data_IF_553544912741
#
_entry.id   IF_553544912741
#
_cell.length_a   1.000
_cell.length_b   1.000
_cell.length_c   1.000
_cell.angle_alpha   90.00
_cell.angle_beta   90.00
_cell.angle_gamma   90.00
#
_symmetry.space_group_name_H-M   'P 1'
#
loop_
_entity.id
_entity.type
_entity.pdbx_description
1 polymer ?
#
# COMPACT_ATOMS: atom_id res chain seq x y z
N UNK A 1 -55.99 40.29 14.28
CA UNK A 1 -54.49 40.87 14.16
C UNK A 1 -53.58 39.64 14.93
N UNK A 2 -52.73 38.99 14.47
CA UNK A 2 -52.10 38.01 15.23
C UNK A 2 -50.75 39.14 15.62
N UNK A 3 -50.44 39.12 17.25
CA UNK A 3 -49.42 40.15 18.36
C UNK A 3 -48.28 39.48 17.57
N UNK A 4 -47.78 40.00 16.76
CA UNK A 4 -46.49 39.21 16.18
C UNK A 4 -44.95 39.70 17.35
N UNK A 5 -44.81 38.76 18.24
CA UNK A 5 -43.69 39.80 19.49
C UNK A 5 -42.83 39.33 18.66
N UNK A 6 -41.99 40.55 18.26
CA UNK A 6 -40.71 40.84 17.56
C UNK A 6 -39.62 40.53 18.73
N UNK A 7 -38.25 39.67 18.38
CA UNK A 7 -37.31 39.43 19.79
C UNK A 7 -36.37 40.52 19.64
N UNK A 8 -35.92 40.02 21.18
CA UNK A 8 -35.26 41.44 22.17
C UNK A 8 -34.00 41.49 21.72
N UNK A 9 -33.46 42.54 21.43
CA UNK A 9 -32.15 42.88 21.22
C UNK A 9 -31.15 41.94 22.32
N UNK A 10 -31.38 41.57 23.74
CA UNK A 10 -30.64 40.96 23.98
C UNK A 10 -30.81 39.58 23.94
N UNK A 11 -31.80 39.30 23.19
CA UNK A 11 -31.69 37.85 23.10
C UNK A 11 -30.97 37.42 21.68
N UNK A 12 -31.20 37.73 20.91
CA UNK A 12 -30.32 37.75 19.92
C UNK A 12 -29.13 38.30 20.06
N UNK A 13 -28.49 38.75 21.47
CA UNK A 13 -27.34 39.04 21.19
C UNK A 13 -26.61 37.91 22.32
N UNK A 14 -27.34 37.24 23.07
CA UNK A 14 -27.41 36.10 23.94
C UNK A 14 -26.86 35.03 22.75
N UNK A 15 -27.83 34.75 21.84
CA UNK A 15 -27.85 34.05 20.94
C UNK A 15 -26.64 34.32 20.03
N UNK A 16 -25.94 34.98 19.47
CA UNK A 16 -25.47 34.96 18.32
C UNK A 16 -23.97 34.85 19.66
N UNK A 17 -23.43 35.24 21.03
CA UNK A 17 -22.19 34.84 21.76
C UNK A 17 -22.46 33.36 21.59
N UNK A 18 -23.53 32.41 22.25
CA UNK A 18 -23.57 31.25 22.38
C UNK A 18 -23.06 30.46 20.79
N UNK A 19 -23.59 30.93 19.77
CA UNK A 19 -22.89 30.29 18.56
C UNK A 19 -21.57 30.44 18.34
N UNK A 20 -21.06 31.87 18.46
CA UNK A 20 -19.56 32.17 18.23
C UNK A 20 -18.74 31.35 19.14
N UNK A 21 -19.23 31.21 20.98
CA UNK A 21 -19.23 30.05 21.76
C UNK A 21 -18.40 28.59 21.23
N UNK A 22 -19.33 28.11 20.30
CA UNK A 22 -20.21 27.06 19.64
C UNK A 22 -19.12 26.50 18.44
N UNK A 23 -19.55 27.58 17.33
CA UNK A 23 -18.40 27.57 15.99
C UNK A 23 -17.16 27.42 16.17
N UNK A 24 -16.44 28.40 16.85
CA UNK A 24 -14.98 28.03 17.45
C UNK A 24 -14.17 26.84 17.09
N UNK A 25 -14.71 25.82 18.35
CA UNK A 25 -14.41 25.02 18.37
C UNK A 25 -14.58 23.67 17.65
N UNK A 26 -16.08 23.82 17.08
CA UNK A 26 -16.64 22.73 15.81
C UNK A 26 -15.95 22.89 14.24
N UNK A 27 -14.70 24.21 13.96
CA UNK A 27 -14.42 24.68 12.93
C UNK A 27 -13.21 23.80 13.03
N UNK A 28 -12.56 23.61 14.17
CA UNK A 28 -11.27 23.14 14.17
C UNK A 28 -11.34 21.59 14.35
N UNK A 29 -12.33 21.46 15.14
CA UNK A 29 -13.11 20.01 15.06
C UNK A 29 -13.02 19.53 13.61
N UNK A 30 -13.94 20.09 12.56
CA UNK A 30 -13.91 19.61 11.35
C UNK A 30 -13.13 19.62 10.83
N UNK A 31 -11.86 20.76 10.69
CA UNK A 31 -10.48 20.40 9.86
C UNK A 31 -10.35 19.19 10.15
N UNK A 32 -9.68 18.95 11.20
CA UNK A 32 -9.44 17.76 11.92
C UNK A 32 -9.93 16.36 10.95
N UNK A 33 -11.09 16.34 10.90
CA UNK A 33 -11.97 15.37 10.51
C UNK A 33 -11.92 15.45 9.02
N UNK A 34 -12.17 16.32 8.08
CA UNK A 34 -11.85 16.10 6.84
C UNK A 34 -10.38 15.88 6.39
N UNK A 35 -9.46 16.23 7.27
CA UNK A 35 -8.10 15.73 7.26
C UNK A 35 -7.76 13.97 7.55
N UNK A 36 -8.57 13.57 8.56
CA UNK A 36 -8.54 12.33 8.66
C UNK A 36 -9.13 11.45 7.91
N UNK A 37 -9.85 12.31 7.20
CA UNK A 37 -10.81 11.43 6.07
C UNK A 37 -10.08 11.65 4.94
N UNK A 38 -9.26 12.60 4.85
CA UNK A 38 -8.35 12.81 3.36
C UNK A 38 -7.41 11.68 3.55
N UNK A 39 -6.85 11.61 4.49
CA UNK A 39 -5.55 10.39 4.98
C UNK A 39 -5.75 9.21 4.80
N UNK A 40 -7.16 8.80 4.92
CA UNK A 40 -7.62 7.54 4.97
C UNK A 40 -8.21 7.24 3.61
N UNK A 41 -8.62 7.80 2.64
CA UNK A 41 -8.70 7.83 1.28
C UNK A 41 -7.08 7.91 0.88
N UNK A 42 -5.67 8.57 0.83
CA UNK A 42 -4.90 8.36 0.37
C UNK A 42 -4.32 7.34 0.40
N UNK A 43 -4.37 6.52 1.55
CA UNK A 43 -4.29 5.21 2.15
C UNK A 43 -4.67 3.92 1.16
N UNK A 44 -5.93 4.14 1.22
CA UNK A 44 -6.95 3.45 0.36
C UNK A 44 -5.98 3.04 -1.18
N UNK A 45 -6.25 4.53 -1.60
CA UNK A 45 -5.66 4.93 -3.11
C UNK A 45 -4.04 4.40 -3.25
N UNK A 46 -3.15 4.20 -2.40
CA UNK A 46 -2.02 3.88 -2.14
C UNK A 46 -1.82 2.24 -2.22
N UNK A 47 -3.07 1.50 -1.21
CA UNK A 47 -3.09 0.09 -1.59
C UNK A 47 -3.45 -0.52 -2.49
N UNK A 48 -4.36 0.66 -3.54
CA UNK A 48 -4.91 -0.03 -4.51
C UNK A 48 -4.04 0.11 -5.90
N UNK A 49 -2.93 1.24 -5.58
CA UNK A 49 -2.00 1.77 -6.79
C UNK A 49 -0.85 0.19 -6.57
N UNK A 50 -0.57 0.12 -5.49
CA UNK A 50 0.15 -1.01 -4.94
C UNK A 50 -0.25 -2.34 -5.77
N UNK A 51 -1.08 -2.61 -5.27
CA UNK A 51 -1.73 -4.23 -5.79
C UNK A 51 -1.96 -3.88 -7.11
N UNK A 52 -2.16 -3.11 -8.04
CA UNK A 52 -2.22 -3.07 -9.72
C UNK A 52 -0.72 -2.94 -10.10
N UNK A 53 0.58 -2.17 -9.51
CA UNK A 53 1.32 -2.44 -9.60
C UNK A 53 2.16 -3.59 -9.78
N UNK A 54 1.64 -4.18 -8.48
CA UNK A 54 2.42 -6.05 -8.29
C UNK A 54 1.71 -6.56 -9.21
N UNK A 55 -0.06 -6.59 -9.69
CA UNK A 55 -0.47 -7.63 -11.02
C UNK A 55 0.12 -7.12 -11.99
N UNK A 56 0.58 -5.92 -12.18
CA UNK A 56 1.23 -5.73 -13.79
C UNK A 56 2.70 -6.21 -13.83
N UNK A 57 3.34 -6.94 -12.60
CA UNK A 57 4.23 -7.22 -12.76
C UNK A 57 4.09 -8.55 -13.07
N UNK A 58 3.47 -9.37 -12.26
CA UNK A 58 3.27 -10.82 -12.43
C UNK A 58 2.98 -11.23 -13.89
N UNK A 59 1.81 -9.84 -14.77
CA UNK A 59 1.62 -10.63 -16.36
C UNK A 59 2.90 -9.68 -17.33
N UNK A 60 3.43 -9.05 -16.48
CA UNK A 60 4.66 -8.94 -18.26
C UNK A 60 5.92 -9.19 -17.69
N UNK A 61 6.27 -9.11 -16.38
CA UNK A 61 7.57 -9.73 -16.00
C UNK A 61 8.83 -7.97 -16.00
N UNK A 62 7.81 -6.92 -15.50
CA UNK A 62 8.12 -5.58 -15.39
C UNK A 62 7.36 -4.84 -14.63
N UNK A 63 7.99 -3.74 -14.32
CA UNK A 63 7.17 -2.43 -14.07
C UNK A 63 6.46 -1.91 -15.14
N UNK A 64 5.44 -0.94 -14.89
CA UNK A 64 4.89 -0.06 -15.76
C UNK A 64 6.10 1.38 -15.54
N UNK A 65 6.47 1.93 -17.09
CA UNK A 65 6.87 3.38 -16.99
C UNK A 65 5.46 4.38 -16.11
N UNK A 66 6.34 5.34 -15.92
CA UNK A 66 5.25 6.51 -15.31
C UNK A 66 4.22 7.22 -16.40
N UNK A 67 3.25 7.47 -16.15
CA UNK A 67 2.55 8.49 -16.94
C UNK A 67 2.87 10.04 -16.91
N UNK A 68 2.61 10.68 -18.06
CA UNK A 68 2.69 12.24 -18.18
C UNK A 68 2.40 13.24 -16.89
N UNK A 69 2.98 13.70 -16.22
CA UNK A 69 1.87 14.65 -15.28
C UNK A 69 1.03 15.90 -15.76
N UNK A 70 1.56 16.60 -16.65
CA UNK A 70 0.34 17.84 -17.03
C UNK A 70 -0.39 17.63 -18.41
N UNK A 71 -0.21 16.52 -18.31
CA UNK A 71 -1.63 15.85 -19.55
C UNK A 71 -3.08 16.52 -18.80
N UNK A 72 -3.85 16.95 -19.21
CA UNK A 72 -5.26 16.56 -18.87
C UNK A 72 -6.25 15.98 -19.28
N UNK A 73 -7.26 15.62 -18.36
CA UNK A 73 -8.22 14.60 -18.78
C UNK A 73 -9.06 14.93 -19.80
N UNK A 74 -8.70 14.23 -20.95
CA UNK A 74 -9.32 13.52 -22.54
C UNK A 74 -8.09 13.67 -23.03
N UNK A 75 -7.20 13.91 -22.70
CA UNK A 75 -5.81 14.13 -23.68
C UNK A 75 -5.80 12.28 -23.94
N UNK A 76 -5.48 11.46 -25.12
CA UNK A 76 -5.44 10.30 -25.30
C UNK A 76 -4.30 10.02 -24.84
N UNK A 77 -3.13 9.99 -23.91
CA UNK A 77 -1.84 9.51 -23.50
C UNK A 77 -2.21 9.83 -21.98
N UNK A 78 -3.40 10.66 -21.68
CA UNK A 78 -3.63 10.55 -19.96
C UNK A 78 -3.51 9.87 -19.71
N UNK A 79 -3.21 9.20 -18.52
CA UNK A 79 -2.27 8.25 -17.22
C UNK A 79 -2.46 6.80 -18.14
N UNK A 80 -2.05 6.78 -19.02
CA UNK A 80 -0.82 5.61 -20.04
C UNK A 80 0.17 5.59 -19.73
N UNK A 81 0.99 4.38 -19.49
CA UNK A 81 2.60 4.54 -19.55
C UNK A 81 3.27 5.10 -20.35
N UNK A 82 4.42 5.52 -20.45
CA UNK A 82 4.96 6.25 -21.37
C UNK A 82 6.73 5.72 -21.24
N UNK A 83 7.32 4.87 -22.27
CA UNK A 83 8.46 4.68 -21.68
C UNK A 83 9.58 4.76 -22.64
N UNK A 84 10.53 5.68 -22.29
CA UNK A 84 11.69 6.23 -23.09
C UNK A 84 12.01 5.51 -24.31
N UNK A 85 12.20 5.10 -25.45
CA UNK A 85 12.14 5.03 -26.71
C UNK A 85 11.36 3.39 -27.14
N UNK A 86 10.50 2.91 -26.34
CA UNK A 86 9.42 2.30 -26.20
C UNK A 86 8.18 2.20 -26.20
N UNK A 87 7.42 3.69 -26.79
CA UNK A 87 6.32 3.53 -26.23
C UNK A 87 5.31 3.16 -27.14
N UNK A 88 4.28 2.39 -26.16
CA UNK A 88 2.94 1.51 -26.40
C UNK A 88 2.55 2.19 -27.53
N UNK A 89 2.19 3.43 -28.34
CA UNK A 89 1.40 4.36 -29.03
C UNK A 89 1.96 4.39 -30.07
N UNK A 90 3.06 3.84 -30.44
CA UNK A 90 3.82 4.10 -31.32
C UNK A 90 4.22 5.44 -31.72
N UNK A 91 3.87 6.47 -31.30
CA UNK A 91 4.48 7.83 -31.11
C UNK A 91 5.55 8.27 -30.34
N UNK A 92 6.65 7.88 -31.36
CA UNK A 92 7.95 8.15 -30.62
C UNK A 92 8.18 9.72 -30.43
N UNK A 93 7.59 10.56 -30.71
CA UNK A 93 7.90 12.04 -30.43
C UNK A 93 8.23 12.75 -29.08
N UNK A 94 7.09 12.39 -27.96
CA UNK A 94 7.71 12.71 -26.85
C UNK A 94 8.68 11.71 -25.93
N UNK A 95 8.87 10.56 -26.39
CA UNK A 95 9.71 10.01 -25.59
C UNK A 95 11.07 9.77 -26.12
N UNK A 96 10.82 9.38 -27.29
CA UNK A 96 12.32 9.25 -28.19
C UNK A 96 13.33 10.55 -28.04
N UNK A 97 12.73 11.66 -27.80
CA UNK A 97 13.77 13.06 -27.23
C UNK A 97 14.32 13.03 -26.21
N UNK A 98 13.45 12.20 -24.95
CA UNK A 98 14.18 12.31 -23.60
C UNK A 98 16.10 11.64 -23.53
N UNK A 99 16.90 12.45 -23.38
CA UNK A 99 17.96 11.99 -22.54
C UNK A 99 17.88 12.19 -20.91
N UNK A 100 19.58 11.49 -20.70
CA UNK A 100 19.67 11.67 -19.42
C UNK A 100 19.53 12.70 -18.90
N UNK A 101 19.01 13.03 -17.61
CA UNK A 101 19.12 14.49 -16.85
C UNK A 101 18.00 15.59 -17.49
N UNK A 102 16.93 14.95 -18.16
CA UNK A 102 16.28 16.10 -19.00
C UNK A 102 14.88 16.09 -18.11
N UNK A 103 13.85 16.70 -17.93
CA UNK A 103 12.24 16.69 -17.64
C UNK A 103 11.76 17.63 -18.73
N UNK A 104 10.59 16.60 -19.14
CA UNK A 104 9.68 17.35 -20.04
C UNK A 104 8.28 16.69 -19.61
N UNK A 105 7.18 18.04 -19.86
CA UNK A 105 5.80 18.04 -19.53
C UNK A 105 5.97 17.32 -18.04
N UNK A 106 6.83 17.83 -16.81
CA UNK A 106 6.62 17.42 -15.55
C UNK A 106 7.07 15.83 -15.63
N UNK A 107 7.36 14.74 -16.94
CA UNK A 107 8.25 13.78 -16.51
C UNK A 107 9.70 13.89 -16.73
N UNK A 108 10.27 13.34 -15.65
CA UNK A 108 12.02 13.57 -15.83
C UNK A 108 12.27 11.92 -16.13
N UNK A 109 13.72 12.42 -16.29
CA UNK A 109 14.61 11.10 -16.81
C UNK A 109 15.71 11.36 -16.12
N UNK A 110 16.56 10.80 -14.94
CA UNK A 110 17.88 11.51 -13.94
C UNK A 110 18.47 10.06 -13.77
N UNK A 111 19.71 10.43 -13.65
CA UNK A 111 20.69 9.69 -13.34
C UNK A 111 21.01 8.95 -12.02
N UNK A 112 20.25 7.54 -12.04
CA UNK A 112 19.86 7.39 -10.26
C UNK A 112 21.74 6.50 -9.56
N UNK A 113 21.72 5.69 -8.90
CA UNK A 113 22.59 5.08 -8.72
C UNK A 113 23.13 4.19 -9.71
N UNK A 114 24.63 3.94 -9.82
CA UNK A 114 25.08 2.50 -10.80
C UNK A 114 25.01 1.62 -9.94
N UNK A 115 23.99 0.81 -10.07
CA UNK A 115 23.31 -0.74 -9.49
C UNK A 115 24.11 -1.58 -9.73
N UNK A 116 24.16 -1.54 -11.35
CA UNK A 116 25.44 -2.88 -11.73
C UNK A 116 26.73 -3.00 -11.86
N UNK A 117 27.59 -1.31 -11.00
CA UNK A 117 28.62 -1.86 -11.06
C UNK A 117 29.45 -2.04 -12.25
N UNK A 118 29.21 -1.32 -13.58
CA UNK A 118 29.63 -0.99 -14.64
C UNK A 118 30.50 0.83 -14.50
N UNK A 119 30.52 1.45 -13.56
CA UNK A 119 30.65 2.69 -13.84
C UNK A 119 29.82 3.88 -14.56
N UNK A 120 28.80 3.17 -15.18
CA UNK A 120 28.05 4.34 -15.51
C UNK A 120 26.58 4.28 -14.68
N UNK A 121 25.80 5.50 -14.57
CA UNK A 121 24.52 6.00 -13.81
C UNK A 121 23.28 5.40 -14.61
N UNK A 122 22.57 4.25 -13.59
CA UNK A 122 21.06 3.96 -14.10
C UNK A 122 20.28 4.75 -14.09
N UNK A 123 19.54 4.43 -15.30
CA UNK A 123 18.13 5.64 -15.09
C UNK A 123 17.27 5.32 -14.03
N UNK A 124 16.66 6.60 -13.76
CA UNK A 124 15.22 6.81 -13.36
C UNK A 124 14.33 7.51 -13.77
N UNK A 125 13.15 6.98 -14.10
CA UNK A 125 12.25 7.26 -14.17
C UNK A 125 10.91 7.77 -13.78
N UNK A 126 10.66 9.22 -13.65
CA UNK A 126 9.94 9.92 -12.49
C UNK A 126 8.38 10.65 -13.59
N UNK A 127 7.17 10.38 -12.94
CA UNK A 127 6.19 10.82 -13.29
C UNK A 127 5.05 10.94 -12.62
N UNK A 128 3.73 10.58 -13.22
CA UNK A 128 2.71 9.82 -12.51
C UNK A 128 2.57 8.21 -12.36
N UNK A 129 1.34 7.97 -11.75
CA UNK A 129 0.94 6.63 -11.43
C UNK A 129 0.27 6.36 -12.96
N UNK A 130 0.81 5.47 -14.06
CA UNK A 130 -0.47 5.11 -15.22
C UNK A 130 -1.37 4.44 -15.37
N UNK A 131 -2.76 5.10 -14.17
CA UNK A 131 -3.72 4.22 -13.82
C UNK A 131 -4.35 3.86 -15.02
N UNK A 132 -4.47 4.11 -16.47
CA UNK A 132 -5.09 3.31 -17.59
C UNK A 132 -4.60 2.18 -17.51
N UNK A 133 -3.10 2.09 -17.90
CA UNK A 133 -2.22 1.01 -17.87
C UNK A 133 -2.65 0.07 -16.95
N UNK A 134 -2.95 0.15 -15.11
CA UNK A 134 -2.76 0.00 -14.24
C UNK A 134 -4.20 -0.74 -14.18
N UNK A 135 -5.31 -0.10 -14.99
CA UNK A 135 -6.80 -0.60 -14.88
C UNK A 135 -7.07 -0.07 -13.58
N UNK A 136 -7.05 1.27 -12.80
CA UNK A 136 -6.98 1.82 -11.58
C UNK A 136 -8.04 2.55 -12.31
N UNK A 137 -9.22 2.72 -11.10
CA UNK A 137 -10.07 3.86 -11.77
C UNK A 137 -9.73 5.26 -11.49
N UNK A 138 -9.71 6.23 -11.82
CA UNK A 138 -9.04 7.56 -12.06
C UNK A 138 -9.28 8.20 -10.67
N UNK A 139 -10.13 8.25 -9.89
CA UNK A 139 -10.43 8.49 -8.40
C UNK A 139 -9.73 7.78 -7.41
N UNK A 140 -8.85 6.70 -7.75
CA UNK A 140 -8.58 5.86 -6.76
C UNK A 140 -7.06 5.84 -7.23
N UNK A 141 -6.59 6.77 -8.63
CA UNK A 141 -5.29 7.06 -8.51
C UNK A 141 -4.75 8.45 -8.56
N UNK A 142 -5.87 9.14 -7.25
CA UNK A 142 -5.51 10.23 -6.97
C UNK A 142 -5.65 10.29 -5.61
N UNK A 143 -4.69 11.47 -4.36
CA UNK A 143 -4.92 11.36 -2.81
C UNK A 143 -5.93 11.47 -2.55
N UNK A 144 -6.05 11.41 -1.37
CA UNK A 144 -7.33 12.29 -0.52
C UNK A 144 -7.80 13.74 -0.62
N UNK A 145 -6.48 14.58 -1.24
CA UNK A 145 -6.75 15.68 -1.76
C UNK A 145 -7.14 16.20 -3.08
N UNK A 146 -6.95 15.18 -4.04
CA UNK A 146 -7.15 15.62 -5.52
C UNK A 146 -5.89 16.00 -6.14
N UNK A 147 -4.59 15.75 -5.61
CA UNK A 147 -3.41 15.93 -5.91
C UNK A 147 -3.28 14.30 -6.71
N UNK A 148 -2.22 14.34 -7.75
CA UNK A 148 -1.84 13.07 -8.37
C UNK A 148 -0.59 12.90 -7.89
N UNK A 149 -0.47 11.32 -7.52
CA UNK A 149 0.66 10.60 -6.65
C UNK A 149 1.94 10.98 -7.89
N UNK A 150 3.12 10.69 -7.15
CA UNK A 150 4.33 10.91 -8.19
C UNK A 150 4.68 9.43 -7.96
N UNK A 151 5.28 9.14 -9.03
CA UNK A 151 5.77 7.73 -9.22
C UNK A 151 7.00 7.77 -10.09
N UNK A 152 8.05 6.78 -9.30
CA UNK A 152 9.78 6.77 -10.22
C UNK A 152 10.17 5.66 -9.56
N UNK A 153 10.44 4.90 -10.49
CA UNK A 153 10.54 3.62 -10.95
C UNK A 153 12.16 3.75 -11.71
N UNK A 154 13.05 2.71 -11.17
CA UNK A 154 14.01 1.92 -11.97
C UNK A 154 14.14 1.60 -13.25
N UNK A 155 14.61 2.52 -14.45
CA UNK A 155 14.12 2.73 -15.66
C UNK A 155 14.60 1.31 -16.48
N UNK A 156 15.86 0.46 -15.96
CA UNK A 156 15.50 -0.98 -16.65
C UNK A 156 14.84 -1.84 -15.97
N UNK A 157 14.27 -1.52 -14.94
CA UNK A 157 12.83 -2.56 -14.02
C UNK A 157 11.64 -2.45 -15.29
N UNK A 158 11.46 -1.75 -16.30
CA UNK A 158 10.53 -1.07 -17.18
C UNK A 158 10.93 -2.04 -18.70
N UNK A 159 11.72 -2.93 -18.15
CA UNK A 159 11.85 -4.09 -19.63
C UNK A 159 11.84 -5.03 -19.01
N UNK A 160 11.11 -6.30 -19.49
CA UNK A 160 10.69 -7.34 -18.96
C UNK A 160 12.56 -8.20 -19.50
N UNK A 161 13.17 -7.78 -20.92
CA UNK A 161 14.27 -8.27 -21.26
C UNK A 161 16.03 -7.67 -20.07
N UNK A 162 15.49 -6.21 -19.40
CA UNK A 162 16.50 -5.78 -18.36
C UNK A 162 15.94 -6.14 -16.80
N UNK A 163 15.25 -6.66 -16.94
CA UNK A 163 14.71 -6.30 -15.22
C UNK A 163 15.50 -7.61 -14.51
N UNK A 164 16.13 -7.08 -13.54
CA UNK A 164 17.41 -7.66 -12.73
C UNK A 164 16.77 -7.60 -11.25
N UNK A 165 15.95 -8.32 -10.49
CA UNK A 165 15.62 -7.92 -9.36
C UNK A 165 16.43 -7.16 -8.17
N UNK A 166 17.74 -6.88 -8.16
CA UNK A 166 18.42 -6.87 -7.16
C UNK A 166 19.45 -5.08 -7.85
N UNK A 167 18.59 -4.87 -9.09
CA UNK A 167 19.74 -3.17 -9.46
C UNK A 167 18.52 -2.42 -8.91
N UNK A 168 18.18 -2.03 -7.93
CA UNK A 168 17.28 -0.76 -7.73
C UNK A 168 17.99 0.75 -7.80
N UNK A 169 18.04 1.15 -8.64
CA UNK A 169 18.61 2.66 -8.91
C UNK A 169 18.15 3.66 -8.03
N UNK A 170 17.05 3.79 -7.47
CA UNK A 170 16.76 4.93 -6.35
C UNK A 170 16.97 4.86 -4.95
N UNK A 171 17.24 6.00 -4.15
CA UNK A 171 17.73 6.01 -2.61
C UNK A 171 16.52 6.42 -1.90
N UNK A 172 16.56 5.38 -0.99
CA UNK A 172 15.45 6.34 -0.05
C UNK A 172 16.29 6.31 1.34
N UNK A 173 15.97 7.65 1.63
CA UNK A 173 16.80 8.18 3.05
C UNK A 173 15.52 8.25 4.04
N UNK A 174 15.88 8.27 5.25
CA UNK A 174 15.22 8.31 6.39
C UNK A 174 15.06 9.78 6.98
N UNK A 175 14.22 10.40 7.18
CA UNK A 175 14.17 12.22 7.41
C UNK A 175 14.29 12.72 8.24
N UNK A 176 14.87 11.40 9.24
CA UNK A 176 16.17 11.99 10.14
C UNK A 176 17.17 11.99 9.68
N UNK A 177 17.75 12.56 8.66
CA UNK A 177 18.79 12.55 7.85
C UNK A 177 20.71 11.48 8.62
N UNK A 178 19.41 10.55 9.18
CA UNK A 178 20.69 9.37 9.32
C UNK A 178 20.94 8.31 7.64
N UNK A 179 21.66 7.39 7.47
CA UNK A 179 21.93 6.86 7.10
C UNK A 179 20.69 6.38 5.68
N UNK A 180 21.09 6.02 4.60
CA UNK A 180 19.69 5.50 3.57
C UNK A 180 19.63 3.55 4.55
N UNK A 181 17.72 3.88 4.09
CA UNK A 181 17.67 2.34 4.33
C UNK A 181 18.06 2.17 3.76
N UNK A 182 18.59 0.56 4.34
CA UNK A 182 19.32 -0.82 4.40
C UNK A 182 18.66 -1.78 3.39
N UNK A 183 18.53 -2.10 2.31
CA UNK A 183 17.73 -2.83 1.80
C UNK A 183 18.53 -4.46 1.51
N UNK A 184 18.86 -5.48 2.22
CA UNK A 184 19.91 -6.18 2.40
C UNK A 184 20.32 -7.21 1.08
N UNK A 185 21.14 -7.29 0.68
CA UNK A 185 21.44 -8.14 -0.32
C UNK A 185 21.93 -9.39 0.28
N UNK A 186 21.43 -10.49 0.47
CA UNK A 186 21.63 -11.82 1.26
C UNK A 186 23.03 -12.23 0.51
N UNK A 187 23.13 -11.97 -1.01
CA UNK A 187 24.31 -12.88 -1.44
C UNK A 187 25.84 -12.31 -1.60
N UNK A 188 25.68 -11.04 -1.00
CA UNK A 188 27.15 -10.25 -0.79
C UNK A 188 27.60 -9.46 0.16
N UNK A 189 27.97 -9.26 1.76
CA UNK A 189 28.07 -8.78 2.30
C UNK A 189 29.65 -7.82 2.50
N UNK A 190 30.32 -7.62 0.65
CA UNK A 190 31.32 -7.14 0.84
C UNK A 190 31.63 -7.02 -0.39
N UNK A 191 30.65 -6.51 -2.07
CA UNK A 191 31.51 -6.14 -2.97
C UNK A 191 31.36 -4.71 -2.60
N UNK A 192 32.55 -3.97 -3.09
CA UNK A 192 33.36 -2.68 -3.23
C UNK A 192 33.44 -1.37 -2.15
N UNK A 193 34.78 -1.17 -1.53
CA UNK A 193 34.59 0.36 -1.17
C UNK A 193 33.48 1.72 -1.56
N UNK A 194 33.56 1.42 -2.91
CA UNK A 194 32.45 2.27 -2.96
C UNK A 194 30.73 2.16 -3.03
N UNK A 195 30.62 0.86 -2.80
CA UNK A 195 29.16 -0.05 -2.77
C UNK A 195 29.30 -0.49 -1.53
N UNK A 196 29.45 -0.09 -0.05
CA UNK A 196 29.87 -0.72 1.07
C UNK A 196 28.53 -0.63 1.50
N UNK A 197 27.64 -1.91 1.65
CA UNK A 197 26.61 -2.42 2.83
C UNK A 197 24.90 -2.26 2.43
N UNK A 198 24.65 -3.03 1.54
CA UNK A 198 23.37 -3.03 1.27
C UNK A 198 22.22 -2.21 1.10
N UNK A 199 23.16 -1.13 1.24
CA UNK A 199 21.89 0.35 1.40
C UNK A 199 20.71 0.59 0.33
N UNK A 200 19.63 0.50 0.36
CA UNK A 200 18.82 1.09 0.02
C UNK A 200 18.07 1.06 -1.51
N UNK A 201 18.17 0.19 -1.97
CA UNK A 201 17.82 0.15 -3.64
C UNK A 201 16.26 -0.75 -3.54
N UNK A 202 15.39 0.83 -3.55
CA UNK A 202 14.00 1.26 -4.34
C UNK A 202 14.06 0.48 -6.10
N UNK A 203 13.31 -0.38 -5.64
CA UNK A 203 12.65 -0.84 -7.44
C UNK A 203 11.99 0.37 -7.86
N UNK A 204 10.95 1.09 -7.78
CA UNK A 204 10.30 2.08 -7.45
C UNK A 204 9.99 2.45 -6.12
N UNK A 205 9.45 4.22 -6.48
CA UNK A 205 8.60 4.73 -5.19
C UNK A 205 7.34 5.04 -5.73
N UNK A 206 6.81 5.56 -4.81
CA UNK A 206 5.82 6.45 -5.14
C UNK A 206 5.22 7.27 -3.78
N UNK A 207 4.52 8.88 -3.88
CA UNK A 207 4.17 9.26 -2.80
C UNK A 207 2.61 10.22 -3.14
N UNK A 208 1.83 10.55 -2.12
CA UNK A 208 0.78 11.18 -2.27
C UNK A 208 1.53 12.72 -1.54
N UNK A 209 1.72 13.76 -1.97
CA UNK A 209 2.19 14.87 -1.68
C UNK A 209 1.67 15.68 -0.20
N UNK A 210 0.81 14.84 0.40
CA UNK A 210 -0.14 15.49 1.60
C UNK A 210 -1.01 16.21 1.56
N UNK A 211 -1.03 17.51 2.07
CA UNK A 211 -2.06 18.41 2.40
C UNK A 211 -2.07 19.59 1.35
N UNK A 212 -0.42 20.09 1.18
CA UNK A 212 -0.09 20.84 1.03
C UNK A 212 -0.30 20.78 -0.77
N UNK A 213 0.45 19.38 -1.59
CA UNK A 213 0.37 18.77 -2.85
C UNK A 213 1.61 19.35 -3.05
N UNK A 214 2.94 19.81 -2.57
CA UNK A 214 3.91 20.55 -2.85
C UNK A 214 4.75 19.73 -4.02
N UNK A 215 4.82 19.86 -5.36
CA UNK A 215 5.54 18.46 -6.00
C UNK A 215 4.47 18.19 -6.95
N UNK A 216 3.91 17.87 -6.76
CA UNK A 216 2.46 16.99 -7.25
C UNK A 216 1.76 17.87 -8.49
N UNK A 217 1.04 17.36 -9.40
CA UNK A 217 -0.25 17.66 -10.43
C UNK A 217 -1.52 18.05 -9.82
N UNK A 218 -2.55 18.82 -10.12
CA UNK A 218 -3.50 19.07 -9.87
C UNK A 218 -4.33 17.96 -10.89
N UNK A 219 -6.03 17.64 -10.62
CA UNK A 219 -6.26 16.96 -11.82
C UNK A 219 -6.44 17.44 -13.55
N UNK A 220 -5.81 19.04 -13.07
CA UNK A 220 -6.19 19.62 -14.70
C UNK A 220 -4.68 19.04 -15.28
N UNK A 221 -3.77 18.66 -14.34
CA UNK A 221 -2.11 18.65 -15.05
C UNK A 221 -1.26 19.48 -14.53
N UNK A 222 -1.75 20.74 -13.85
CA UNK A 222 -1.07 22.35 -13.25
C UNK A 222 -0.36 21.68 -11.71
N UNK A 223 0.79 22.03 -12.17
CA UNK A 223 1.88 21.60 -10.89
C UNK A 223 1.76 22.47 -9.44
N UNK A 224 1.28 21.85 -8.38
CA UNK A 224 0.77 22.39 -7.22
C UNK A 224 2.39 22.74 -6.38
N UNK A 225 2.71 23.88 -5.98
CA UNK A 225 4.06 24.51 -5.31
C UNK A 225 5.16 24.62 -6.42
N UNK A 226 5.96 25.69 -5.95
CA UNK A 226 6.50 26.33 -7.43
C UNK A 226 8.22 26.54 -6.28
N UNK A 227 8.39 25.96 -5.42
CA UNK A 227 9.85 26.13 -4.58
C UNK A 227 10.30 24.55 -4.39
N UNK A 228 10.10 23.14 -5.27
CA UNK A 228 11.24 22.21 -5.39
C UNK A 228 12.40 22.37 -5.40
N UNK A 229 12.79 23.49 -6.31
CA UNK A 229 14.55 23.70 -6.95
C UNK A 229 15.11 24.46 -5.42
N UNK A 230 15.66 23.83 -5.16
CA UNK A 230 17.11 23.91 -4.63
C UNK A 230 17.89 23.45 -4.66
N UNK A 231 18.51 23.08 -5.96
CA UNK A 231 19.53 21.71 -6.21
C UNK A 231 20.76 21.86 -5.20
N UNK A 232 20.88 20.28 -5.22
CA UNK A 232 22.17 19.93 -4.40
C UNK A 232 22.44 20.78 -3.26
N UNK A 233 21.55 20.83 -1.92
CA UNK A 233 22.24 21.32 -0.90
C UNK A 233 23.02 19.98 -0.11
N UNK A 234 24.21 20.83 0.05
CA UNK A 234 25.29 20.15 1.43
C UNK A 234 24.43 20.35 2.46
N UNK A 235 24.52 19.21 3.33
CA UNK A 235 24.09 19.23 5.17
C UNK A 235 24.55 20.40 5.05
N UNK A 236 25.35 21.50 5.72
CA UNK A 236 25.50 22.49 6.00
C UNK A 236 24.81 23.58 5.15
N UNK A 237 23.87 23.78 3.83
CA UNK A 237 23.55 24.81 3.21
C UNK A 237 22.42 24.49 3.74
N UNK A 238 21.26 23.13 4.01
CA UNK A 238 20.53 22.42 4.65
C UNK A 238 20.25 22.64 5.63
N UNK A 239 21.02 22.82 6.53
CA UNK A 239 21.74 23.52 8.12
C UNK A 239 21.34 25.31 8.25
N UNK A 240 22.02 25.90 7.44
CA UNK A 240 21.09 27.26 6.85
C UNK A 240 19.92 27.79 6.37
N UNK A 241 19.13 27.02 5.75
CA UNK A 241 18.11 27.12 5.11
C UNK A 241 17.27 26.70 6.35
N UNK A 242 16.34 27.64 7.12
CA UNK A 242 15.64 26.90 7.61
C UNK A 242 13.95 26.76 6.94
N UNK A 243 14.41 25.73 5.96
CA UNK A 243 13.38 25.34 4.78
C UNK A 243 12.97 23.62 5.13
N UNK A 244 11.61 23.28 4.97
CA UNK A 244 11.17 22.37 4.81
C UNK A 244 11.67 21.45 3.94
N UNK A 245 13.17 20.47 4.59
CA UNK A 245 13.95 20.22 3.75
C UNK A 245 13.34 18.58 3.22
N UNK A 246 12.82 18.00 4.07
CA UNK A 246 12.44 16.22 3.97
C UNK A 246 11.13 16.83 2.78
N UNK A 247 10.52 17.87 2.84
CA UNK A 247 9.20 17.87 1.81
C UNK A 247 9.91 18.52 0.36
N UNK A 248 10.92 19.22 0.15
CA UNK A 248 12.00 19.35 -0.50
C UNK A 248 12.41 18.27 -1.57
N UNK A 249 13.01 17.28 -0.83
CA UNK A 249 13.62 16.21 -1.17
C UNK A 249 12.64 15.40 -2.12
N UNK A 250 11.33 15.17 -1.81
CA UNK A 250 10.59 14.65 -2.23
C UNK A 250 9.58 15.24 -3.72
N UNK A 251 10.03 16.48 -3.67
CA UNK A 251 9.53 17.04 -4.54
C UNK A 251 10.49 17.77 -5.85
N UNK A 252 11.67 17.17 -5.73
CA UNK A 252 12.65 18.18 -6.91
C UNK A 252 13.22 17.40 -7.83
N UNK A 253 12.37 16.04 -8.17
CA UNK A 253 12.52 14.96 -9.21
C UNK A 253 13.88 14.92 -9.63
N UNK A 254 14.66 14.55 -8.25
CA UNK A 254 16.15 13.64 -8.49
C UNK A 254 15.69 11.90 -8.57
N UNK A 255 16.98 11.45 -8.07
CA UNK A 255 16.87 9.55 -7.72
C UNK A 255 16.73 9.11 -6.39
N UNK A 256 17.25 10.50 -5.47
CA UNK A 256 16.77 10.63 -4.13
C UNK A 256 15.31 10.67 -3.54
N UNK A 257 14.73 10.00 -2.52
CA UNK A 257 14.07 10.27 -2.06
C UNK A 257 13.77 10.33 -0.10
N UNK A 258 12.85 11.05 0.42
CA UNK A 258 12.80 10.87 1.80
C UNK A 258 11.82 9.98 2.21
N UNK A 259 12.09 9.19 3.27
CA UNK A 259 10.85 8.89 3.96
C UNK A 259 10.79 8.62 5.44
N UNK A 260 9.79 8.81 5.85
CA UNK A 260 9.50 8.89 7.02
C UNK A 260 8.47 7.87 7.99
N UNK A 261 8.53 7.19 8.79
CA UNK A 261 7.48 6.17 9.12
C UNK A 261 6.54 6.53 10.38
N UNK A 262 6.96 8.10 10.81
CA UNK A 262 6.82 8.46 11.90
C UNK A 262 6.07 9.98 12.09
N UNK A 263 6.73 11.01 10.87
CA UNK A 263 6.43 12.30 10.43
C UNK A 263 5.46 12.54 9.95
N UNK A 264 4.32 12.91 10.61
CA UNK A 264 3.47 13.94 10.03
C UNK A 264 3.86 15.12 10.85
N UNK A 265 4.34 16.22 10.65
CA UNK A 265 4.29 17.35 11.13
C UNK A 265 4.74 18.47 10.41
N UNK A 266 3.43 19.49 10.79
CA UNK A 266 2.74 20.73 10.06
C UNK A 266 4.22 22.05 10.94
N UNK A 267 4.97 21.63 11.41
CA UNK A 267 5.94 22.39 11.94
C UNK A 267 7.08 23.57 11.03
N UNK A 268 6.88 24.66 10.59
CA UNK A 268 7.93 24.80 9.49
C UNK A 268 9.17 25.01 10.00
N UNK A 269 10.13 24.61 8.91
CA UNK A 269 11.15 24.05 8.77
C UNK A 269 11.59 22.66 8.45
N UNK A 270 12.97 22.30 9.01
CA UNK A 270 13.28 21.13 8.63
C UNK A 270 12.55 19.72 8.44
N UNK A 271 11.26 19.85 9.75
CA UNK A 271 10.30 18.94 10.21
C UNK A 271 9.12 18.64 9.35
N UNK A 272 8.98 19.93 8.39
CA UNK A 272 7.89 19.84 8.09
C UNK A 272 8.18 19.01 6.76
N UNK A 273 7.02 17.90 6.83
CA UNK A 273 6.47 17.04 5.91
C UNK A 273 5.18 16.40 6.24
N UNK A 274 4.44 16.44 5.31
CA UNK A 274 2.98 15.43 5.43
C UNK A 274 2.89 14.81 4.03
N UNK A 275 3.97 14.20 3.41
CA UNK A 275 3.67 12.86 2.27
C UNK A 275 3.69 12.00 3.07
N UNK A 276 2.91 10.92 1.99
CA UNK A 276 2.79 9.58 2.27
C UNK A 276 3.28 8.79 1.31
N UNK A 277 4.17 7.72 1.90
CA UNK A 277 5.31 7.48 0.65
C UNK A 277 5.44 6.17 0.70
N UNK A 278 5.48 5.25 -0.59
CA UNK A 278 5.46 4.06 -0.82
C UNK A 278 6.70 3.80 -1.40
N UNK A 279 7.32 2.40 -1.06
CA UNK A 279 8.43 2.03 -2.16
C UNK A 279 8.04 0.25 -2.37
N UNK A 280 9.13 -0.17 -3.05
CA UNK A 280 9.29 -1.31 -3.26
C UNK A 280 10.96 -2.15 -3.56
N UNK A 281 11.41 -2.39 -2.93
CA UNK A 281 12.68 -2.98 -2.89
C UNK A 281 13.32 -4.41 -3.49
N UNK A 282 12.03 -4.84 -3.45
CA UNK A 282 12.29 -6.73 -3.80
C UNK A 282 11.58 -6.98 -5.04
N UNK A 283 11.43 -8.47 -5.26
CA UNK A 283 10.59 -8.78 -5.72
C UNK A 283 9.02 -8.39 -5.40
N UNK A 284 7.90 -7.75 -5.73
CA UNK A 284 6.41 -7.83 -5.24
C UNK A 284 6.13 -9.12 -5.11
N UNK A 285 5.87 -9.17 -3.81
CA UNK A 285 4.95 -10.69 -3.79
C UNK A 285 3.99 -10.66 -3.81
N UNK A 286 3.43 -10.73 -5.04
CA UNK A 286 2.00 -10.65 -5.16
C UNK A 286 0.74 -11.59 -4.33
N UNK A 287 1.62 -11.99 -3.29
CA UNK A 287 0.53 -12.47 -2.55
C UNK A 287 -0.61 -11.96 -1.79
N UNK A 288 -1.68 -12.80 -1.81
CA UNK A 288 -2.43 -12.61 0.19
C UNK A 288 -2.06 -11.74 0.75
N UNK A 289 -0.42 -12.67 0.84
CA UNK A 289 0.10 -12.76 2.32
C UNK A 289 1.26 -11.72 2.38
N UNK A 290 2.03 -10.86 2.79
CA UNK A 290 3.35 -9.72 2.83
C UNK A 290 3.96 -10.33 4.30
N UNK A 291 5.05 -9.83 4.27
CA UNK A 291 5.96 -10.20 5.48
C UNK A 291 6.40 -8.86 6.01
N UNK A 292 6.19 -8.96 7.77
CA UNK A 292 6.80 -7.31 8.13
C UNK A 292 8.30 -7.79 8.63
N UNK A 293 8.90 -7.12 7.94
CA UNK A 293 10.46 -6.99 8.52
C UNK A 293 10.79 -6.66 9.98
N UNK A 294 9.82 -5.90 10.46
CA UNK A 294 9.86 -5.62 11.83
C UNK A 294 9.55 -6.32 12.99
N UNK A 295 8.01 -6.93 12.49
CA UNK A 295 7.56 -7.77 13.57
C UNK A 295 7.77 -9.22 13.40
N UNK A 296 8.44 -9.93 12.12
CA UNK A 296 8.64 -10.92 11.72
C UNK A 296 7.25 -11.67 11.61
N UNK A 297 6.43 -10.74 11.17
CA UNK A 297 4.50 -11.47 10.91
C UNK A 297 4.71 -11.62 9.40
N UNK A 298 4.03 -12.84 9.16
CA UNK A 298 3.14 -12.65 7.81
C UNK A 298 1.56 -12.07 7.86
N UNK A 299 1.56 -11.24 7.26
CA UNK A 299 -0.37 -10.25 7.28
C UNK A 299 -0.78 -10.07 5.82
N UNK A 300 -2.19 -10.09 6.04
CA UNK A 300 -3.03 -10.24 4.76
C UNK A 300 -3.08 -8.82 4.01
N UNK A 301 -2.74 -8.78 2.42
CA UNK A 301 -3.04 -6.64 1.96
C UNK A 301 -4.29 -6.03 1.81
N UNK A 302 -5.31 -7.42 2.79
CA UNK A 302 -6.63 -6.88 3.03
C UNK A 302 -7.06 -6.92 4.57
N UNK A 303 -7.69 -5.77 4.93
CA UNK A 303 -8.15 -5.99 6.25
C UNK A 303 -9.77 -6.65 6.35
N UNK A 304 -9.55 -7.52 7.47
CA UNK A 304 -10.66 -8.49 7.74
C UNK A 304 -10.80 -10.05 7.44
N UNK A 305 -11.00 -10.58 7.78
CA UNK A 305 -11.33 -12.12 7.29
C UNK A 305 -10.50 -12.64 6.12
N UNK A 306 -10.16 -13.67 6.02
CA UNK A 306 -10.00 -14.12 4.62
C UNK A 306 -10.91 -15.17 4.28
N UNK A 307 -11.41 -15.54 3.50
CA UNK A 307 -13.04 -16.22 2.86
C UNK A 307 -11.84 -17.09 1.40
N UNK A 308 -11.86 -18.06 1.56
CA UNK A 308 -11.13 -18.82 -0.17
C UNK A 308 -12.47 -19.86 -0.14
N UNK A 309 -13.24 -19.62 -1.17
CA UNK A 309 -14.60 -20.47 -1.28
C UNK A 309 -15.95 -19.69 -0.63
N UNK A 310 -15.83 -18.74 0.31
CA UNK A 310 -17.17 -18.26 1.47
C UNK A 310 -16.84 -16.11 0.90
N UNK A 311 -17.95 -15.84 0.79
CA UNK A 311 -17.66 -14.55 0.64
C UNK A 311 -18.33 -13.46 2.19
N UNK A 312 -18.51 -14.54 2.96
CA UNK A 312 -19.23 -14.12 4.93
C UNK A 312 -18.11 -14.77 5.41
N UNK A 313 -16.75 -14.73 5.35
CA UNK A 313 -16.32 -15.45 6.53
C UNK A 313 -16.04 -15.22 7.99
N UNK A 314 -16.65 -15.98 8.52
CA UNK A 314 -16.73 -16.04 10.07
C UNK A 314 -15.46 -16.08 10.76
N UNK A 315 -14.07 -16.68 10.68
CA UNK A 315 -12.97 -16.88 11.40
C UNK A 315 -12.41 -15.90 10.27
N UNK A 316 -11.02 -15.57 11.02
CA UNK A 316 -9.71 -14.73 10.55
C UNK A 316 -9.19 -15.24 8.90
N UNK A 317 -9.09 -16.81 8.85
CA UNK A 317 -9.08 -17.31 7.66
C UNK A 317 -10.18 -18.49 7.81
N UNK A 318 -11.57 -18.79 6.53
CA UNK A 318 -12.59 -19.44 6.55
C UNK A 318 -12.08 -20.05 5.04
N UNK A 319 -12.13 -21.42 4.85
CA UNK A 319 -11.76 -22.24 3.95
C UNK A 319 -13.53 -23.16 3.44
N UNK A 320 -14.08 -22.68 2.77
CA UNK A 320 -15.27 -23.25 2.31
C UNK A 320 -14.66 -24.32 0.65
N UNK A 321 -14.43 -25.39 1.54
CA UNK A 321 -13.95 -26.18 0.55
C UNK A 321 -12.28 -26.86 0.58
N UNK A 322 -11.82 -27.80 -0.22
CA UNK A 322 -10.05 -28.46 -0.01
C UNK A 322 -9.45 -27.78 0.11
N UNK A 323 -8.23 -27.84 1.21
CA UNK A 323 -7.12 -27.15 1.06
C UNK A 323 -6.13 -28.10 0.31
N UNK A 324 -5.78 -27.45 -0.74
CA UNK A 324 -4.54 -29.01 -1.34
C UNK A 324 -3.68 -27.71 -1.57
N UNK A 325 -2.01 -28.37 -1.53
CA UNK A 325 -0.51 -27.28 -2.05
C UNK A 325 -0.14 -28.50 -2.86
N UNK A 326 0.37 -27.78 -3.81
CA UNK A 326 0.86 -28.31 -4.77
C UNK A 326 2.02 -29.43 -4.38
N UNK A 327 3.07 -28.76 -3.30
CA UNK A 327 4.25 -29.70 -3.08
C UNK A 327 4.35 -29.55 -1.43
N UNK A 328 3.30 -30.05 -1.11
CA UNK A 328 4.06 -29.86 0.57
C UNK A 328 5.30 -31.52 1.26
N UNK A 329 5.93 -31.54 -0.08
CA UNK A 329 6.81 -32.71 0.05
C UNK A 329 8.05 -31.91 0.35
N UNK A 330 8.37 -30.76 1.00
CA UNK A 330 9.74 -30.31 1.35
C UNK A 330 9.53 -30.68 2.38
N UNK A 331 8.86 -30.57 3.41
CA UNK A 331 9.18 -30.76 5.13
C UNK A 331 8.38 -32.08 5.42
N UNK A 332 8.95 -32.85 6.19
CA UNK A 332 7.95 -34.23 6.76
C UNK A 332 7.04 -33.79 7.77
N UNK A 333 7.44 -32.59 8.53
CA UNK A 333 6.70 -32.49 9.60
C UNK A 333 6.80 -30.81 10.17
N UNK A 334 6.14 -30.33 11.05
CA UNK A 334 6.29 -28.87 11.43
C UNK A 334 6.56 -28.86 12.99
N UNK A 335 7.12 -28.15 13.19
CA UNK A 335 7.75 -28.16 14.94
C UNK A 335 7.62 -26.67 15.41
N UNK A 336 7.74 -26.45 16.50
CA UNK A 336 7.27 -24.85 17.11
C UNK A 336 8.97 -24.38 16.70
N UNK A 337 8.82 -23.00 17.19
CA UNK A 337 10.28 -22.41 16.93
C UNK A 337 11.66 -23.19 17.83
N UNK A 338 11.68 -23.74 19.04
CA UNK A 338 11.72 -24.58 19.76
C UNK A 338 12.74 -25.94 19.15
N UNK A 339 12.03 -26.46 18.07
CA UNK A 339 12.49 -28.02 17.86
C UNK A 339 11.34 -28.76 18.12
N UNK A 340 10.65 -28.09 19.21
CA UNK A 340 9.77 -29.34 19.89
C UNK A 340 8.36 -29.30 19.53
N UNK A 341 7.55 -30.38 19.73
CA UNK A 341 6.14 -30.27 19.33
C UNK A 341 5.84 -30.73 17.51
N UNK A 342 6.37 -31.40 17.10
CA UNK A 342 6.70 -31.55 15.90
C UNK A 342 5.18 -32.46 15.65
N UNK A 343 4.53 -31.92 14.51
CA UNK A 343 3.55 -32.69 13.35
C UNK A 343 3.89 -33.14 12.27
N UNK A 344 3.17 -34.20 11.88
CA UNK A 344 4.07 -34.51 10.42
C UNK A 344 2.64 -33.68 9.71
N UNK A 345 3.53 -33.61 8.49
CA UNK A 345 2.46 -32.39 7.25
C UNK A 345 1.45 -33.74 6.95
N UNK A 346 1.69 -34.39 7.06
CA UNK A 346 -0.07 -35.93 6.78
C UNK A 346 -1.66 -34.96 7.66
N UNK A 347 -0.68 -34.88 8.68
CA UNK A 347 -1.96 -34.76 9.91
C UNK A 347 -2.57 -33.81 9.50
N UNK A 348 -2.78 -32.37 9.00
CA UNK A 348 -3.23 -31.60 8.70
C UNK A 348 -4.17 -32.08 7.05
N UNK A 349 -3.75 -32.92 6.95
CA UNK A 349 -4.72 -33.47 5.27
C UNK A 349 -5.73 -34.66 5.92
N UNK A 350 -6.13 -34.98 7.06
CA UNK A 350 -6.91 -35.47 7.44
C UNK A 350 -6.95 -37.15 7.95
N UNK A 351 -5.50 -37.52 7.55
CA UNK A 351 -4.93 -39.21 7.98
C UNK A 351 -4.49 -39.19 9.49
N UNK A 352 -5.14 -39.47 10.65
CA UNK A 352 -5.38 -39.80 11.56
C UNK A 352 -5.73 -39.21 12.77
N UNK A 353 -6.07 -37.72 12.53
CA UNK A 353 -6.93 -36.92 13.60
C UNK A 353 -8.47 -37.11 13.64
N UNK A 354 -8.99 -37.82 14.77
CA UNK A 354 -10.42 -38.07 15.02
C UNK A 354 -10.77 -37.66 16.27
N UNK A 355 -11.72 -36.95 16.36
CA UNK A 355 -12.56 -36.27 17.96
C UNK A 355 -13.64 -37.18 18.22
N UNK A 356 -13.22 -38.71 17.93
CA UNK A 356 -13.96 -40.10 18.40
C UNK A 356 -15.43 -39.60 18.47
N UNK A 357 -16.37 -38.65 17.70
CA UNK A 357 -17.77 -38.48 17.97
C UNK A 357 -18.24 -37.37 18.15
N UNK A 358 -17.54 -36.00 18.58
CA UNK A 358 -17.33 -34.82 18.51
C UNK A 358 -16.71 -34.16 17.86
N UNK A 359 -17.11 -32.91 16.75
CA UNK A 359 -16.70 -31.47 15.93
C UNK A 359 -15.35 -31.60 16.67
N UNK A 360 -14.61 -31.46 15.26
CA UNK A 360 -13.47 -30.75 15.45
C UNK A 360 -13.43 -29.77 15.57
N UNK A 361 -12.78 -28.72 16.64
CA UNK A 361 -13.01 -26.97 16.13
C UNK A 361 -11.47 -26.86 15.65
N UNK A 362 -10.48 -27.29 15.89
CA UNK A 362 -8.95 -27.02 15.52
C UNK A 362 -8.28 -28.06 15.48
N UNK A 363 -6.99 -28.44 15.25
CA UNK A 363 -5.81 -28.81 15.66
C UNK A 363 -4.51 -28.33 16.35
N UNK A 364 -4.07 -28.37 17.61
CA UNK A 364 -3.01 -28.17 18.32
C UNK A 364 -1.99 -29.50 19.20
N UNK A 365 -1.18 -28.94 19.16
CA UNK A 365 0.08 -30.27 19.86
C UNK A 365 -0.61 -31.77 18.96
N UNK A 366 -0.13 -31.61 18.13
CA UNK A 366 -0.33 -32.67 17.45
C UNK A 366 -1.67 -33.92 17.37
N UNK A 367 -2.89 -33.34 18.12
CA UNK A 367 -3.76 -33.69 18.01
C UNK A 367 -5.52 -32.55 17.32
N UNK A 368 -6.23 -33.61 16.92
CA UNK A 368 -7.60 -32.60 17.01
C UNK A 368 -8.16 -31.96 18.49
N UNK A 369 -8.39 -30.42 17.88
CA UNK A 369 -8.84 -29.95 19.21
C UNK A 369 -10.32 -30.04 18.78
N UNK A 370 -11.16 -30.69 20.04
CA UNK A 370 -11.96 -31.75 19.89
C UNK A 370 -13.18 -30.75 20.71
N UNK A 371 -14.36 -30.35 20.51
CA UNK A 371 -15.09 -29.52 21.47
C UNK A 371 -16.08 -30.59 21.83
N UNK A 372 -15.77 -30.39 23.42
CA UNK A 372 -15.93 -31.56 24.42
C UNK A 372 -17.76 -31.43 25.01
N UNK A 373 -18.28 -30.49 24.62
CA UNK A 373 -20.00 -30.30 24.97
C UNK A 373 -20.68 -29.87 23.58
N UNK A 374 -21.48 -30.84 23.44
CA UNK A 374 -22.45 -30.49 23.08
C UNK A 374 -23.70 -30.09 24.09
N UNK A 375 -24.42 -29.26 24.36
CA UNK A 375 -25.00 -28.71 25.43
C UNK A 375 -25.87 -29.69 25.98
N UNK A 376 -25.41 -30.18 27.46
CA UNK A 376 -26.32 -31.72 28.04
C UNK A 376 -27.73 -30.81 27.92
N UNK A 377 -28.99 -31.49 26.60
CA UNK A 377 -29.95 -31.01 26.12
C UNK A 377 -30.38 -32.51 25.92
N UNK A 378 -31.76 -32.92 26.13
CA UNK A 378 -32.27 -34.08 25.26
C UNK A 378 -32.44 -33.18 23.87
N UNK A 379 -31.81 -33.82 22.43
CA UNK A 379 -32.42 -33.81 21.23
C UNK A 379 -33.86 -33.63 21.38
N UNK A 380 -34.42 -33.08 21.22
CA UNK A 380 -35.97 -32.59 21.05
C UNK A 380 -36.57 -32.25 19.71
N UNK A 381 -37.25 -32.94 19.29
CA UNK A 381 -38.02 -32.25 18.34
C UNK A 381 -37.76 -33.28 16.95
N UNK A 382 -38.94 -33.87 16.03
CA UNK A 382 -39.14 -34.27 15.23
C UNK A 382 -39.30 -33.57 14.03
N UNK A 383 -38.78 -33.70 12.54
CA UNK A 383 -39.59 -33.06 11.32
C UNK A 383 -40.40 -33.88 10.97
N UNK A 384 -41.24 -33.05 9.76
CA UNK A 384 -42.68 -33.43 9.81
C UNK A 384 -42.35 -33.93 8.80
N UNK A 385 -43.57 -35.04 8.18
CA UNK A 385 -43.24 -35.80 6.85
C UNK A 385 -43.23 -35.17 5.78
N UNK A 386 -42.09 -35.73 5.31
CA UNK A 386 -41.65 -34.84 3.93
C UNK A 386 -40.44 -33.93 3.90
N UNK A 387 -40.23 -33.85 5.40
CA UNK A 387 -38.49 -33.02 5.67
C UNK A 387 -37.47 -33.69 6.02
N UNK A 388 -36.34 -33.59 6.08
CA UNK A 388 -35.18 -34.27 6.85
C UNK A 388 -34.89 -33.55 7.57
N UNK A 389 -33.32 -34.23 8.36
CA UNK A 389 -32.87 -33.02 9.39
C UNK A 389 -31.53 -32.79 8.96
N UNK A 390 -31.32 -31.41 8.99
CA UNK A 390 -29.77 -31.19 8.58
C UNK A 390 -29.24 -30.36 9.45
N UNK A 391 -29.21 -29.97 10.85
CA UNK A 391 -28.32 -29.58 11.71
C UNK A 391 -29.23 -30.09 13.02
N UNK A 392 -28.40 -29.14 14.12
CA UNK A 392 -29.25 -29.19 15.52
C UNK A 392 -28.65 -27.56 15.44
N UNK A 393 -29.92 -26.97 16.34
CA UNK A 393 -29.17 -25.73 17.19
C UNK A 393 -28.66 -25.42 18.16
N UNK A 394 -28.06 -24.45 18.55
CA UNK A 394 -27.69 -24.36 19.96
C UNK A 394 -27.99 -24.68 21.12
N UNK A 395 -29.45 -24.85 20.72
CA UNK A 395 -30.14 -25.08 22.04
C UNK A 395 -30.71 -26.54 22.12
N UNK A 396 -30.40 -27.30 21.28
CA UNK A 396 -30.79 -28.62 20.88
C UNK A 396 -31.92 -29.18 20.18
N UNK A 397 -31.89 -28.40 19.65
CA UNK A 397 -33.61 -28.31 18.75
C UNK A 397 -33.29 -28.95 17.19
N UNK A 398 -33.91 -29.54 16.77
CA UNK A 398 -33.78 -30.46 15.22
C UNK A 398 -34.02 -29.04 14.43
N UNK A 399 -33.03 -28.44 13.57
CA UNK A 399 -33.26 -28.19 12.11
C UNK A 399 -33.83 -29.01 10.77
N UNK A 400 -34.84 -28.82 10.19
CA UNK A 400 -35.24 -29.43 9.53
C UNK A 400 -35.80 -28.80 7.93
N UNK A 401 -35.02 -29.82 6.58
CA UNK A 401 -35.35 -29.04 5.25
C UNK A 401 -36.46 -30.09 4.65
N UNK A 402 -37.36 -29.56 3.75
CA UNK A 402 -38.07 -30.38 2.76
C UNK A 402 -37.09 -30.80 1.73
N UNK A 403 -37.80 -32.37 1.58
CA UNK A 403 -37.33 -33.37 0.49
C UNK A 403 -37.70 -32.27 -0.98
N UNK A 404 -36.49 -31.68 -1.59
CA UNK A 404 -36.41 -31.55 -2.74
C UNK A 404 -37.34 -32.03 -3.98
#
# INVERSE_FOLDING_TARGET
MTNEKGFSLLETALLLLIVGIIAGPMLEAYNVYVKQRNTSKTYAAGSTIQNAITEFYELHDRYPCPAIPELAVGDPLHGIEQCPGRDMDGDTTIMAAMVMESCLTGYCRVSGRDADGDSADDGVLIGNIPYVTLGVPYNEALDGWKHRFTYAVTETMTDSATFIPTRGAIMVWKADGSTPLSFGDPANPNANPKHQNGQGTAHFVYLSHGENGRGSYSIEGVRIGENCDNGVFTAAEVAAAGKDYNEIENCDNDYEFTWDSEAYSTQQGFDYYDDIFYFQDGLPSGGTWNYSGVQEDVFTSFGGNLGIGTADPQFAVDVNGNIRAASLTRTTGYCDETGNNCMEAQVIGGSGMSCSGSPMAGIELNDGVCEVELPAGSISGECSSGEYVTGIDGSGNVICEPVS
#
